data_IF_102903057486
#
_entry.id   IF_102903057486
#
_cell.length_a   1.000
_cell.length_b   1.000
_cell.length_c   1.000
_cell.angle_alpha   90.00
_cell.angle_beta   90.00
_cell.angle_gamma   90.00
#
_symmetry.space_group_name_H-M   'P 1'
#
loop_
_entity.id
_entity.type
_entity.pdbx_description
1 polymer ?
#
# COMPACT_ATOMS: atom_id res chain seq x y z
N UNK A 1 -14.24 -1.37 18.72
CA UNK A 1 -14.14 -1.76 17.47
C UNK A 1 -12.53 -2.62 17.51
N UNK A 2 -12.48 -4.14 18.00
CA UNK A 2 -11.41 -4.68 18.22
C UNK A 2 -10.52 -5.19 16.73
N UNK A 3 -10.08 -4.02 15.87
CA UNK A 3 -9.07 -4.36 15.19
C UNK A 3 -7.75 -5.11 15.51
N UNK A 4 -7.90 -6.36 15.22
CA UNK A 4 -6.80 -7.53 15.67
C UNK A 4 -5.23 -7.23 15.30
N UNK A 5 -4.70 -6.55 15.84
CA UNK A 5 -2.75 -6.13 14.98
C UNK A 5 -2.51 -7.47 14.24
N UNK A 6 -2.34 -8.60 14.92
CA UNK A 6 -2.00 -9.78 14.17
C UNK A 6 -2.74 -10.30 13.14
N UNK A 7 -4.02 -9.94 12.80
CA UNK A 7 -4.42 -10.19 11.78
C UNK A 7 -4.11 -8.97 10.75
N UNK A 8 -4.00 -7.76 11.04
CA UNK A 8 -3.21 -6.87 10.05
C UNK A 8 -2.08 -7.10 9.81
N UNK A 9 -1.33 -7.83 10.84
CA UNK A 9 -0.04 -8.20 10.74
C UNK A 9 0.04 -9.20 9.21
N UNK A 10 -0.68 -10.48 9.73
CA UNK A 10 -0.88 -11.60 8.30
C UNK A 10 -1.24 -11.13 7.15
N UNK A 11 -1.94 -9.88 7.04
CA UNK A 11 -2.46 -9.16 6.16
C UNK A 11 -1.34 -9.02 5.65
N UNK A 12 -0.45 -7.81 5.88
CA UNK A 12 0.35 -7.66 5.23
C UNK A 12 1.43 -8.71 5.08
N UNK A 13 2.02 -9.59 5.52
CA UNK A 13 2.93 -10.58 5.00
C UNK A 13 2.41 -11.12 3.88
N UNK A 14 1.03 -11.76 3.92
CA UNK A 14 0.55 -12.31 2.82
C UNK A 14 0.30 -11.11 1.55
N UNK A 15 -0.10 -10.12 1.76
CA UNK A 15 0.07 -8.93 1.07
C UNK A 15 1.84 -9.10 -0.02
N UNK A 16 2.58 -8.87 0.85
CA UNK A 16 3.90 -8.81 0.64
C UNK A 16 4.36 -9.84 -0.17
N UNK A 17 3.70 -11.33 0.26
CA UNK A 17 4.40 -12.48 -0.77
C UNK A 17 3.72 -12.46 -2.11
N UNK A 18 2.21 -12.43 -2.11
CA UNK A 18 1.35 -12.15 -3.53
C UNK A 18 1.90 -11.06 -4.24
N UNK A 19 2.41 -9.63 -3.56
CA UNK A 19 2.89 -8.74 -4.87
C UNK A 19 4.02 -9.03 -5.05
N UNK A 20 5.57 -10.15 -4.43
CA UNK A 20 6.20 -10.47 -5.01
C UNK A 20 6.54 -11.55 -5.98
N UNK A 21 5.38 -12.14 -5.54
CA UNK A 21 4.83 -13.33 -6.80
C UNK A 21 4.43 -12.80 -8.13
N UNK A 22 3.32 -11.61 -7.75
CA UNK A 22 3.13 -10.86 -9.14
C UNK A 22 3.79 -10.48 -9.66
N UNK A 23 5.25 -10.46 -9.61
CA UNK A 23 6.38 -9.53 -10.19
C UNK A 23 6.82 -10.72 -10.53
N UNK A 24 6.92 -11.88 -10.20
CA UNK A 24 7.70 -12.85 -10.56
C UNK A 24 7.13 -13.62 -12.14
N UNK A 25 5.82 -13.69 -11.90
CA UNK A 25 5.19 -14.05 -13.26
C UNK A 25 4.87 -13.17 -14.09
N UNK A 26 5.74 -13.03 -15.55
CA UNK A 26 5.53 -12.30 -16.45
C UNK A 26 4.22 -11.85 -17.24
N UNK A 27 3.46 -13.11 -17.14
CA UNK A 27 1.62 -13.49 -17.56
C UNK A 27 0.85 -11.85 -16.63
N UNK A 28 1.34 -11.66 -15.38
CA UNK A 28 0.53 -11.10 -14.22
C UNK A 28 1.01 -9.54 -14.91
N UNK A 29 0.12 -8.81 -15.46
CA UNK A 29 0.44 -7.11 -15.88
C UNK A 29 0.72 -6.54 -14.38
N UNK A 30 1.94 -5.70 -14.73
CA UNK A 30 2.38 -5.07 -13.75
C UNK A 30 1.32 -4.04 -12.86
N UNK A 31 0.72 -3.63 -13.57
CA UNK A 31 -0.20 -2.93 -12.38
C UNK A 31 -1.22 -3.32 -11.21
N UNK A 32 -1.04 -4.56 -10.97
CA UNK A 32 -1.74 -5.28 -10.35
C UNK A 32 -0.52 -5.45 -8.96
N UNK A 33 0.96 -5.76 -9.10
CA UNK A 33 1.81 -5.13 -8.49
C UNK A 33 1.54 -3.71 -7.60
N UNK A 34 1.27 -2.70 -8.44
CA UNK A 34 0.98 -1.84 -7.71
C UNK A 34 -0.48 -1.35 -6.81
N UNK A 35 -1.45 -2.32 -7.46
CA UNK A 35 -2.87 -2.27 -6.25
C UNK A 35 -2.14 -3.39 -5.20
N UNK A 36 -1.76 -4.25 -4.93
CA UNK A 36 -1.19 -5.04 -4.07
C UNK A 36 -0.64 -4.04 -3.30
N UNK A 37 0.51 -3.46 -3.75
CA UNK A 37 1.12 -2.57 -3.18
C UNK A 37 0.89 -1.37 -1.94
N UNK A 38 -0.30 -0.88 -2.81
CA UNK A 38 -1.58 0.02 -1.75
C UNK A 38 -2.32 -0.66 -1.07
N UNK A 39 -2.25 -1.84 -1.38
CA UNK A 39 -3.02 -2.10 -0.43
C UNK A 39 -2.71 -2.84 1.04
N UNK A 40 -1.31 -3.24 0.56
CA UNK A 40 -0.22 -3.21 1.57
C UNK A 40 -0.11 -2.53 2.65
N UNK A 41 0.63 -0.98 2.02
CA UNK A 41 0.48 0.34 2.59
C UNK A 41 -1.30 1.06 3.78
N UNK A 42 -2.14 0.48 3.16
CA UNK A 42 -3.49 0.56 3.87
C UNK A 42 -3.41 -0.74 4.85
N UNK A 43 -3.52 -1.67 4.67
CA UNK A 43 -3.00 -2.54 6.05
C UNK A 43 -1.55 -2.32 6.94
N UNK A 44 -0.70 -1.71 6.99
CA UNK A 44 0.36 -1.09 7.41
C UNK A 44 -0.39 0.01 7.89
N UNK A 45 -0.81 0.86 7.75
CA UNK A 45 -1.67 1.85 8.12
C UNK A 45 -2.53 1.76 8.87
N UNK A 46 -3.42 0.98 8.86
CA UNK A 46 -4.69 0.30 9.69
C UNK A 46 -3.83 -0.71 11.05
N UNK A 47 -2.71 -1.35 10.35
CA UNK A 47 -1.93 -1.59 11.88
C UNK A 47 -1.80 -0.83 12.92
N UNK A 48 -1.10 0.29 12.32
CA UNK A 48 -0.37 1.37 13.05
C UNK A 48 -1.81 2.20 13.76
N UNK A 49 -2.69 2.59 12.96
CA UNK A 49 -3.99 3.58 13.76
C UNK A 49 -5.18 2.94 13.82
N UNK A 50 -4.45 1.49 14.64
CA UNK A 50 -5.96 0.76 15.23
C UNK A 50 -6.99 1.14 15.76
N UNK A 51 -7.06 2.49 16.34
CA UNK A 51 -8.03 2.79 16.99
C UNK A 51 -8.86 4.42 16.33
N UNK A 52 -8.31 4.53 14.82
CA UNK A 52 -8.64 5.99 14.11
C UNK A 52 -10.00 5.45 13.65
N UNK A 53 -10.77 5.73 12.54
CA UNK A 53 -11.57 5.70 12.13
C UNK A 53 -10.95 5.63 10.19
N UNK A 54 -11.70 4.17 9.91
CA UNK A 54 -11.39 3.95 8.54
C UNK A 54 -11.48 5.20 7.67
N UNK A 55 -11.91 5.79 7.85
CA UNK A 55 -11.56 7.27 6.84
C UNK A 55 -10.00 8.12 7.09
N UNK A 56 -9.66 8.02 8.56
CA UNK A 56 -8.26 8.51 8.33
C UNK A 56 -7.37 7.42 7.75
N UNK A 57 -7.45 6.26 7.98
CA UNK A 57 -6.51 5.32 7.78
C UNK A 57 -6.38 5.18 6.10
N UNK A 58 -7.75 5.46 5.80
CA UNK A 58 -8.43 5.79 3.98
C UNK A 58 -7.10 6.80 3.18
N UNK A 59 -7.50 7.97 4.03
CA UNK A 59 -6.76 9.34 3.76
C UNK A 59 -5.20 9.37 3.72
N UNK A 60 -4.67 8.85 5.31
CA UNK A 60 -3.56 8.63 5.29
C UNK A 60 -2.95 7.76 4.65
N UNK A 61 -3.35 6.43 4.03
CA UNK A 61 -3.03 5.68 3.09
C UNK A 61 -2.34 6.55 1.50
N UNK A 62 -3.78 7.16 1.39
CA UNK A 62 -3.84 7.51 -0.27
C UNK A 62 -3.04 8.83 -0.28
N UNK A 63 -2.57 9.50 0.85
CA UNK A 63 -1.28 10.85 0.98
C UNK A 63 -0.26 9.80 0.77
N UNK A 64 0.23 9.29 1.55
CA UNK A 64 1.67 8.36 1.74
C UNK A 64 1.83 7.96 0.76
N UNK A 65 0.98 6.99 -0.53
CA UNK A 65 0.83 7.12 -1.91
C UNK A 65 1.32 7.88 -2.73
N UNK A 66 0.71 8.80 -2.44
CA UNK A 66 0.94 9.98 -3.87
C UNK A 66 2.02 10.68 -2.90
N UNK A 67 2.50 10.56 -2.06
CA UNK A 67 3.62 11.70 -1.59
C UNK A 67 5.14 10.53 -2.16
N UNK A 68 4.59 9.52 -2.38
CA UNK A 68 5.61 8.78 -2.57
C UNK A 68 5.74 9.27 -3.91
N UNK A 69 4.83 8.90 -4.82
CA UNK A 69 4.72 9.09 -6.66
C UNK A 69 5.07 10.56 -6.60
N UNK A 70 4.85 11.38 -6.14
CA UNK A 70 5.14 13.10 -6.41
C UNK A 70 6.67 13.48 -6.07
N UNK A 71 7.13 12.25 -4.87
CA UNK A 71 8.56 12.44 -4.72
C UNK A 71 9.30 11.83 -6.04
N UNK A 72 9.32 11.09 -7.01
CA UNK A 72 9.36 10.96 -8.28
C UNK A 72 9.55 12.21 -9.26
N UNK A 73 8.84 13.10 -9.33
CA UNK A 73 9.10 14.34 -9.76
C UNK A 73 10.79 15.13 -9.42
N UNK A 74 10.83 14.99 -7.90
CA UNK A 74 11.89 15.18 -7.15
C UNK A 74 13.12 14.39 -7.74
N UNK A 75 14.13 15.52 -8.26
CA UNK A 75 15.88 14.51 -9.10
C UNK A 75 16.34 15.30 -7.87
N UNK A 76 16.36 15.64 -7.09
CA UNK A 76 17.28 15.63 -6.27
C UNK A 76 18.98 15.18 -6.44
N UNK A 77 20.32 15.42 -6.09
CA UNK A 77 21.27 13.94 -5.72
C UNK A 77 21.08 13.08 -5.01
N UNK A 78 20.87 13.71 -3.98
CA UNK A 78 20.77 12.62 -2.63
C UNK A 78 19.54 12.02 -2.57
N UNK A 79 17.93 11.99 -3.49
CA UNK A 79 16.66 11.00 -3.51
C UNK A 79 17.07 10.48 -4.33
N UNK A 80 17.86 10.61 -5.21
CA UNK A 80 18.16 9.97 -6.47
C UNK A 80 19.20 8.68 -5.92
N UNK A 81 20.18 9.23 -5.18
CA UNK A 81 21.22 8.01 -4.69
C UNK A 81 20.63 7.01 -3.99
N UNK A 82 19.30 7.26 -3.09
CA UNK A 82 18.77 6.70 -2.24
C UNK A 82 17.90 5.89 -3.45
N UNK A 83 17.04 5.93 -4.44
CA UNK A 83 16.79 5.05 -5.38
C UNK A 83 17.22 4.01 -5.93
N UNK A 84 18.98 4.44 -6.08
CA UNK A 84 19.72 3.16 -6.39
C UNK A 84 19.88 2.20 -5.33
N UNK A 85 19.56 2.71 -4.36
CA UNK A 85 19.31 1.22 -3.60
C UNK A 85 18.42 0.68 -3.55
N UNK A 86 18.47 -0.76 -3.10
CA UNK A 86 17.37 -1.85 -3.39
C UNK A 86 15.72 -1.37 -2.46
N UNK A 87 16.31 -1.23 -1.47
CA UNK A 87 14.98 -0.66 -0.80
C UNK A 87 14.56 0.86 -1.30
N UNK A 88 15.31 2.10 -1.32
CA UNK A 88 14.94 3.19 -2.06
C UNK A 88 14.00 2.67 -3.68
N UNK A 89 14.72 1.58 -4.55
CA UNK A 89 14.09 0.99 -5.51
C UNK A 89 12.79 0.30 -5.07
N UNK A 90 12.64 -0.05 -4.35
CA UNK A 90 11.34 -1.04 -3.68
C UNK A 90 10.16 0.16 -2.99
N UNK A 91 10.71 1.17 -2.67
CA UNK A 91 9.62 2.38 -1.55
C UNK A 91 9.60 3.14 -2.50
N UNK A 92 9.96 4.39 -3.30
CA UNK A 92 10.51 5.03 -3.40
C UNK A 92 9.73 4.76 -5.02
N UNK A 93 10.29 4.06 -5.74
CA UNK A 93 9.74 3.57 -7.14
C UNK A 93 10.83 4.36 -7.97
N UNK A 94 10.78 4.26 -9.87
CA UNK A 94 11.70 4.64 -10.51
C UNK A 94 11.18 5.92 -11.28
N UNK A 95 9.87 5.74 -11.60
CA UNK A 95 9.23 6.44 -12.43
C UNK A 95 8.15 6.91 -11.93
N UNK A 96 7.33 8.17 -12.35
CA UNK A 96 6.27 8.82 -12.39
C UNK A 96 4.69 7.97 -13.21
N UNK A 97 4.23 7.48 -12.74
CA UNK A 97 3.16 6.92 -13.64
C UNK A 97 1.18 7.52 -13.26
N UNK A 98 0.80 7.90 -13.92
CA UNK A 98 -0.80 8.76 -14.18
C UNK A 98 -0.85 7.37 -13.55
N UNK A 99 -1.26 5.81 -13.95
CA UNK A 99 -1.60 4.82 -13.82
C UNK A 99 -1.92 4.64 -12.56
N UNK A 100 -0.78 4.73 -11.61
CA UNK A 100 -0.41 4.31 -10.72
C UNK A 100 -1.16 4.97 -9.62
N UNK A 101 -1.68 6.26 -9.58
CA UNK A 101 -2.66 7.05 -8.71
C UNK A 101 -3.74 6.60 -8.71
N UNK A 102 -4.35 5.62 -9.96
CA UNK A 102 -5.59 5.07 -10.12
C UNK A 102 -5.53 3.48 -9.43
N UNK A 103 -4.15 2.94 -9.68
CA UNK A 103 -4.05 1.71 -9.09
C UNK A 103 -4.40 1.81 -7.45
N UNK A 104 -3.40 2.81 -6.75
CA UNK A 104 -3.82 3.21 -5.80
C UNK A 104 -4.65 3.25 -4.80
N UNK A 105 -5.64 4.07 -5.61
CA UNK A 105 -7.23 4.41 -5.00
C UNK A 105 -7.40 2.91 -5.27
N UNK A 106 -7.52 2.05 -6.57
CA UNK A 106 -8.41 1.03 -6.33
C UNK A 106 -7.70 -0.25 -5.12
N UNK A 107 -6.40 0.19 -4.95
CA UNK A 107 -5.79 -1.24 -3.59
C UNK A 107 -6.30 -0.32 -2.55
N UNK A 108 -6.59 0.82 -2.11
CA UNK A 108 -7.03 0.98 -0.72
C UNK A 108 -8.64 0.97 -1.26
N UNK A 109 -8.74 1.22 -1.43
CA UNK A 109 -10.87 1.05 -1.79
C UNK A 109 -11.15 -0.60 -1.27
N UNK A 110 -10.11 -1.46 -1.51
CA UNK A 110 -10.16 -2.65 -1.88
C UNK A 110 -9.97 -3.09 -0.17
N UNK A 111 -8.45 -2.28 0.78
CA UNK A 111 -8.48 -2.60 2.02
C UNK A 111 -9.48 -1.96 2.19
N UNK A 112 -9.91 -1.04 2.12
CA UNK A 112 -11.31 -0.20 2.88
C UNK A 112 -12.62 -1.26 2.92
N UNK A 113 -13.08 -2.08 1.78
CA UNK A 113 -13.85 -3.00 1.96
C UNK A 113 -13.54 -4.16 2.70
N UNK A 114 -12.30 -5.11 3.12
CA UNK A 114 -11.88 -5.57 3.80
C UNK A 114 -12.27 -5.53 5.10
N UNK A 115 -11.97 -3.95 5.33
CA UNK A 115 -11.81 -3.41 6.83
C UNK A 115 -13.37 -3.51 7.40
N UNK A 116 -14.29 -3.25 6.06
CA UNK A 116 -15.58 -2.85 6.67
C UNK A 116 -16.23 -4.70 6.74
N UNK A 117 -16.17 -5.33 6.15
CA UNK A 117 -16.26 -6.75 6.39
C UNK A 117 -15.66 -6.85 7.99
N UNK A 118 -14.39 -6.84 8.06
CA UNK A 118 -14.03 -7.86 9.64
C UNK A 118 -14.39 -7.10 10.47
N UNK A 119 -14.56 -5.37 10.29
CA UNK A 119 -15.84 -5.19 11.26
C UNK A 119 -16.77 -5.14 12.04
N UNK A 120 -18.16 -5.73 10.63
CA UNK A 120 -19.09 -6.66 10.53
C UNK A 120 -19.34 -7.98 11.43
N UNK A 121 -18.34 -8.53 10.78
CA UNK A 121 -17.88 -10.05 11.67
C UNK A 121 -17.50 -9.84 12.97
N UNK A 122 -17.00 -8.59 13.88
CA UNK A 122 -16.83 -8.74 14.87
C UNK A 122 -17.44 -8.40 15.74
N UNK A 123 -18.51 -9.67 16.78
CA UNK A 123 -19.53 -8.58 17.43
C UNK A 123 -19.10 -8.01 18.67
N UNK A 124 -19.86 -7.33 18.94
CA UNK A 124 -19.84 -5.97 20.08
C UNK A 124 -19.10 -6.41 21.17
#
# INVERSE_FOLDING_TARGET
MRRSRLLYFILIIATIIIGLLSRHFKSIPLFIGDILWALMVYFIVSFLFINKPIKVVVIASLLFCFAIEFSQLYKAPWINDLRHTLFGKLVLGAGFLWSDLLCYVVGVGIGCIFDFYILEKTPK
#
